data_IF_576974953493
#
_entry.id   IF_576974953493
#
_cell.length_a   1.000
_cell.length_b   1.000
_cell.length_c   1.000
_cell.angle_alpha   90.00
_cell.angle_beta   90.00
_cell.angle_gamma   90.00
#
_symmetry.space_group_name_H-M   'P 1'
#
loop_
_entity.id
_entity.type
_entity.pdbx_description
1 polymer ?
#
# COMPACT_ATOMS: atom_id res chain seq x y z
N UNK A 1 -19.71 37.22 43.50
CA UNK A 1 -20.42 35.74 42.52
C UNK A 1 -19.44 36.15 41.45
N UNK A 2 -19.69 34.63 41.42
CA UNK A 2 -18.72 33.55 40.26
C UNK A 2 -19.16 33.49 38.82
N UNK A 3 -17.86 33.64 38.58
CA UNK A 3 -17.57 33.46 36.74
C UNK A 3 -17.32 31.97 36.48
N UNK A 4 -18.70 31.03 36.24
CA UNK A 4 -18.25 29.78 35.10
C UNK A 4 -17.54 30.01 33.78
N UNK A 5 -16.36 29.60 34.44
CA UNK A 5 -15.80 29.04 33.29
C UNK A 5 -16.21 27.79 32.70
N UNK A 6 -16.50 27.50 31.77
CA UNK A 6 -17.23 26.63 30.80
C UNK A 6 -15.88 25.72 30.49
N UNK A 7 -15.29 25.11 30.30
CA UNK A 7 -13.93 24.46 29.81
C UNK A 7 -15.04 23.57 28.62
N UNK A 8 -14.93 23.91 27.49
CA UNK A 8 -15.03 22.55 26.64
C UNK A 8 -13.75 22.08 26.41
N UNK A 9 -14.16 20.66 27.40
CA UNK A 9 -13.06 19.49 27.25
C UNK A 9 -13.18 19.20 25.92
N UNK A 10 -11.46 19.10 25.24
CA UNK A 10 -12.05 18.28 23.97
C UNK A 10 -12.47 17.03 23.82
N UNK A 11 -13.47 17.34 22.81
CA UNK A 11 -14.30 15.04 22.65
C UNK A 11 -13.06 14.53 22.75
N UNK A 12 -13.30 13.44 23.80
CA UNK A 12 -12.23 12.44 23.88
C UNK A 12 -12.35 11.65 22.34
N UNK A 13 -11.62 12.06 21.42
CA UNK A 13 -11.02 11.29 19.89
C UNK A 13 -11.10 9.73 20.29
N UNK A 14 -11.32 9.15 21.41
CA UNK A 14 -11.20 7.79 21.51
C UNK A 14 -12.37 6.72 21.56
N UNK A 15 -13.25 7.06 19.92
CA UNK A 15 -13.73 6.42 19.50
C UNK A 15 -13.59 5.51 17.85
N UNK A 16 -12.35 6.36 17.42
CA UNK A 16 -11.63 6.32 16.12
C UNK A 16 -10.49 4.72 15.88
N UNK A 17 -10.30 4.48 17.51
CA UNK A 17 -9.18 3.31 17.17
C UNK A 17 -10.04 1.60 17.29
N UNK A 18 -11.04 1.78 16.55
CA UNK A 18 -12.00 0.41 16.59
C UNK A 18 -11.85 -0.14 15.34
N UNK A 19 -11.32 0.21 14.72
CA UNK A 19 -10.86 -0.35 13.31
C UNK A 19 -9.90 -0.50 12.35
N UNK A 20 -8.72 -0.62 13.25
CA UNK A 20 -7.40 -1.30 13.88
C UNK A 20 -7.87 -2.52 13.53
N UNK A 21 -7.75 -3.33 12.86
CA UNK A 21 -6.91 -5.13 12.32
C UNK A 21 -7.57 -5.39 11.34
N UNK A 22 -6.10 -4.96 10.21
CA UNK A 22 -5.25 -5.61 9.55
C UNK A 22 -4.50 -6.03 10.24
N UNK A 23 -4.77 -7.46 11.18
CA UNK A 23 -3.93 -7.99 12.06
C UNK A 23 -1.97 -8.32 11.91
N UNK A 24 -1.56 -7.77 12.72
CA UNK A 24 0.07 -8.28 12.19
C UNK A 24 0.30 -9.14 11.35
N UNK A 25 0.84 -9.45 10.20
CA UNK A 25 1.65 -10.39 9.43
C UNK A 25 0.37 -11.65 9.26
N UNK A 26 -0.66 -11.62 9.06
CA UNK A 26 -1.54 -12.66 8.77
C UNK A 26 -1.98 -12.36 7.06
N UNK A 27 -2.09 -13.64 7.01
CA UNK A 27 -2.32 -14.14 5.05
C UNK A 27 -4.27 -13.67 4.94
N UNK A 28 -4.23 -13.50 3.85
CA UNK A 28 -5.91 -13.17 3.38
C UNK A 28 -6.20 -13.17 1.92
N UNK A 29 -7.32 -13.55 1.91
CA UNK A 29 -7.83 -13.53 0.39
C UNK A 29 -7.90 -12.36 0.24
N UNK A 30 -7.40 -11.22 -1.22
CA UNK A 30 -7.63 -10.43 -1.86
C UNK A 30 -8.29 -10.50 -3.06
N UNK A 31 -9.28 -10.05 -3.63
CA UNK A 31 -10.14 -9.94 -4.87
C UNK A 31 -9.35 -8.56 -5.80
N UNK A 32 -8.84 -9.17 -6.88
CA UNK A 32 -8.64 -8.33 -8.17
C UNK A 32 -9.29 -7.74 -8.78
N UNK A 33 -9.91 -6.52 -8.03
CA UNK A 33 -10.62 -5.19 -8.86
C UNK A 33 -10.53 -5.11 -10.17
N UNK A 34 -9.64 -5.19 -10.54
CA UNK A 34 -9.04 -3.77 -11.67
C UNK A 34 -8.02 -4.47 -11.77
N UNK A 35 -6.85 -4.36 -13.11
CA UNK A 35 -6.07 -4.46 -13.83
C UNK A 35 -5.73 -3.07 -14.15
N UNK A 36 -4.80 -2.23 -14.48
CA UNK A 36 -3.92 -0.95 -15.16
C UNK A 36 -2.70 -1.46 -15.84
N UNK A 37 -2.87 -0.89 -17.06
CA UNK A 37 -1.67 -1.19 -18.00
C UNK A 37 -1.11 0.01 -18.00
N UNK A 38 0.03 0.31 -17.32
CA UNK A 38 0.99 1.60 -17.10
C UNK A 38 1.88 1.84 -18.26
N UNK A 39 2.38 0.38 -18.27
CA UNK A 39 3.13 0.48 -19.98
C UNK A 39 3.44 -0.69 -20.65
N UNK A 40 3.81 -1.06 -21.73
CA UNK A 40 4.25 -1.91 -22.32
C UNK A 40 4.14 -3.48 -21.40
N UNK A 41 4.84 -2.99 -20.10
CA UNK A 41 5.70 -4.04 -19.57
C UNK A 41 5.08 -3.91 -18.25
N UNK A 42 4.65 -3.07 -17.60
CA UNK A 42 3.76 -2.28 -16.24
C UNK A 42 2.67 -2.70 -16.07
N UNK A 43 2.25 -3.21 -15.19
CA UNK A 43 0.96 -3.28 -14.44
C UNK A 43 0.50 -3.13 -12.98
N UNK A 44 -0.36 -2.29 -12.63
CA UNK A 44 -0.70 -1.97 -11.40
C UNK A 44 -1.95 -2.88 -11.56
N UNK A 45 -2.19 -3.97 -10.47
CA UNK A 45 -3.22 -4.82 -9.59
C UNK A 45 -3.74 -3.89 -8.62
N UNK A 46 -5.09 -3.93 -8.71
CA UNK A 46 -5.56 -3.07 -7.53
C UNK A 46 -6.85 -4.20 -7.07
N UNK A 47 -6.63 -4.53 -5.75
CA UNK A 47 -7.04 -5.19 -4.93
C UNK A 47 -7.73 -4.73 -3.83
N UNK A 48 -8.95 -5.45 -3.30
CA UNK A 48 -10.08 -4.99 -2.45
C UNK A 48 -9.88 -6.27 -1.79
N UNK A 49 -10.91 -5.97 -0.39
CA UNK A 49 -11.38 -7.00 0.40
C UNK A 49 -12.60 -7.64 -0.09
N UNK A 50 -12.46 -9.06 0.14
CA UNK A 50 -13.85 -9.38 -0.21
C UNK A 50 -14.84 -8.88 0.66
N UNK A 51 -14.44 -8.88 1.96
CA UNK A 51 -15.56 -8.27 2.94
C UNK A 51 -15.76 -6.94 3.57
N UNK A 52 -15.06 -6.08 2.16
CA UNK A 52 -15.20 -4.43 2.47
C UNK A 52 -14.20 -4.08 3.67
N UNK A 53 -13.69 -4.82 4.28
CA UNK A 53 -12.45 -4.48 5.17
C UNK A 53 -11.50 -3.11 4.55
N UNK A 54 -10.86 -2.48 5.54
CA UNK A 54 -9.86 -1.83 5.05
C UNK A 54 -8.23 -2.53 5.33
N UNK A 55 -7.26 -2.13 4.28
CA UNK A 55 -6.04 -1.76 4.67
C UNK A 55 -5.68 -1.28 5.35
N UNK A 56 -4.95 -1.73 6.46
CA UNK A 56 -3.99 -0.51 7.29
C UNK A 56 -2.49 -0.78 7.31
N UNK A 57 -1.83 0.23 6.79
CA UNK A 57 -0.40 0.17 6.58
C UNK A 57 0.17 1.46 6.48
N UNK A 58 1.30 1.67 6.88
CA UNK A 58 2.11 2.70 6.59
C UNK A 58 2.64 2.76 5.01
N UNK A 59 2.70 4.52 4.35
CA UNK A 59 3.28 4.37 3.21
C UNK A 59 4.65 4.05 3.21
N UNK A 60 4.70 3.12 2.10
CA UNK A 60 6.29 2.70 1.57
C UNK A 60 6.38 1.20 2.21
N UNK A 61 5.34 0.40 2.70
CA UNK A 61 5.41 -0.80 3.37
C UNK A 61 5.36 -1.82 2.17
N UNK A 62 5.49 -3.26 2.08
CA UNK A 62 5.32 -4.24 0.98
C UNK A 62 4.42 -5.17 1.82
N UNK A 63 3.85 -5.50 0.94
CA UNK A 63 2.63 -7.50 0.76
C UNK A 63 4.14 -8.55 0.49
N UNK A 64 3.69 -9.33 0.55
CA UNK A 64 3.90 -10.79 0.23
C UNK A 64 2.48 -11.55 -0.95
N UNK A 65 3.14 -11.52 -1.55
CA UNK A 65 1.92 -12.04 -2.92
C UNK A 65 2.12 -13.74 -2.65
N UNK A 66 1.24 -14.78 -2.63
CA UNK A 66 1.12 -15.99 -2.27
C UNK A 66 0.68 -16.46 -3.18
N UNK A 67 1.40 -17.61 -4.42
CA UNK A 67 0.91 -17.76 -5.31
C UNK A 67 1.46 -19.87 -5.55
N UNK A 68 0.85 -20.49 -6.35
CA UNK A 68 0.71 -22.07 -6.62
C UNK A 68 0.98 -21.92 -8.21
N UNK A 69 2.41 -22.08 -8.78
CA UNK A 69 2.12 -22.02 -10.08
C UNK A 69 3.15 -23.56 -10.09
N UNK A 70 2.44 -24.08 -11.21
CA UNK A 70 2.71 -25.34 -11.80
C UNK A 70 2.96 -26.24 -10.40
N UNK A 71 2.11 -26.70 -9.46
CA UNK A 71 2.38 -27.49 -7.93
C UNK A 71 2.83 -26.63 -7.34
N UNK A 72 3.77 -25.56 -7.40
CA UNK A 72 4.85 -25.14 -6.50
C UNK A 72 4.65 -23.96 -5.87
N UNK A 73 5.07 -23.84 -4.28
CA UNK A 73 4.61 -22.72 -3.48
C UNK A 73 5.47 -22.01 -3.86
N UNK A 74 4.53 -20.43 -4.23
CA UNK A 74 5.80 -19.59 -4.46
C UNK A 74 5.34 -18.00 -4.08
N UNK A 75 6.19 -17.05 -3.00
CA UNK A 75 5.80 -15.95 -2.52
C UNK A 75 7.29 -15.36 -2.86
N UNK A 76 6.58 -13.44 -3.34
CA UNK A 76 7.48 -12.81 -3.73
C UNK A 76 6.91 -11.13 -3.03
N UNK A 77 7.93 -10.46 -2.51
CA UNK A 77 7.36 -9.37 -1.53
C UNK A 77 6.71 -8.28 -3.15
N UNK A 78 6.02 -7.29 -2.70
CA UNK A 78 5.66 -6.23 -3.51
C UNK A 78 5.41 -4.99 -2.48
N UNK A 79 6.22 -3.72 -3.12
CA UNK A 79 5.71 -2.72 -2.78
C UNK A 79 4.45 -2.39 -2.35
N UNK A 80 3.61 -1.83 -1.78
CA UNK A 80 2.12 -1.02 -1.96
C UNK A 80 2.62 0.32 -2.60
N UNK A 81 1.58 0.15 -3.79
CA UNK A 81 1.84 1.28 -4.65
C UNK A 81 0.43 2.58 -4.22
N UNK A 82 -0.22 2.20 -3.45
CA UNK A 82 -1.02 3.14 -2.96
C UNK A 82 -1.59 3.69 -1.86
N UNK A 83 -2.04 4.90 -1.85
CA UNK A 83 -1.34 5.60 -0.51
C UNK A 83 -2.38 4.82 0.63
N UNK A 84 -1.86 4.63 1.92
CA UNK A 84 -2.76 4.57 3.11
C UNK A 84 -3.89 5.15 3.19
N UNK A 85 -4.10 6.40 2.84
CA UNK A 85 -5.47 7.27 2.79
C UNK A 85 -6.29 7.02 1.55
N UNK A 86 -6.23 5.74 1.19
CA UNK A 86 -7.03 5.10 0.16
C UNK A 86 -6.94 3.64 0.70
N UNK A 87 -8.26 3.53 1.89
CA UNK A 87 -7.67 2.34 2.96
C UNK A 87 -8.62 1.31 1.73
N UNK A 88 -9.52 1.13 0.92
CA UNK A 88 -10.37 -0.04 0.33
C UNK A 88 -9.70 -0.52 -1.08
N UNK A 89 -8.38 0.40 -1.72
CA UNK A 89 -8.02 -0.29 -2.71
C UNK A 89 -6.68 -1.11 -2.09
N UNK A 90 -5.88 -1.78 -2.23
CA UNK A 90 -4.57 -1.77 -2.46
C UNK A 90 -3.99 -2.15 -3.49
N UNK A 91 -3.06 -1.61 -4.05
CA UNK A 91 -2.48 -1.77 -5.16
C UNK A 91 -0.91 -1.72 -5.50
N UNK A 92 -0.53 -2.62 -6.19
CA UNK A 92 0.98 -3.28 -6.58
C UNK A 92 1.16 -3.04 -8.04
N UNK A 93 2.17 -2.63 -8.40
CA UNK A 93 2.46 -1.58 -9.05
C UNK A 93 3.88 -2.81 -9.57
N UNK A 94 3.84 -4.08 -10.51
CA UNK A 94 4.65 -5.18 -11.47
C UNK A 94 5.13 -4.72 -12.56
N UNK A 95 6.65 -4.33 -12.91
CA UNK A 95 7.23 -4.76 -13.93
C UNK A 95 7.51 -5.87 -14.31
N UNK A 96 7.21 -6.76 -15.64
CA UNK A 96 7.54 -7.78 -16.01
C UNK A 96 9.46 -7.83 -16.17
N UNK A 97 9.91 -8.93 -15.50
CA UNK A 97 11.16 -9.26 -15.20
C UNK A 97 11.29 -10.10 -16.19
N UNK A 98 11.93 -9.93 -17.74
CA UNK A 98 12.67 -10.78 -18.31
C UNK A 98 13.06 -12.13 -17.84
N UNK A 99 11.96 -13.52 -18.04
CA UNK A 99 12.69 -14.92 -17.50
C UNK A 99 12.04 -14.84 -15.46
N UNK A 100 11.30 -13.67 -15.53
CA UNK A 100 11.00 -14.04 -13.91
C UNK A 100 9.69 -14.90 -13.77
N UNK A 101 9.42 -16.06 -13.19
CA UNK A 101 7.97 -17.06 -12.91
C UNK A 101 7.27 -15.81 -12.52
N UNK A 102 7.64 -14.93 -10.80
CA UNK A 102 6.23 -14.62 -10.66
C UNK A 102 5.48 -13.09 -11.51
N UNK A 103 6.92 -12.65 -11.57
CA UNK A 103 6.02 -11.35 -12.46
C UNK A 103 5.70 -11.04 -14.02
N UNK A 104 5.96 -12.43 -14.89
CA UNK A 104 5.06 -12.54 -15.55
C UNK A 104 4.11 -13.50 -15.78
N UNK A 105 3.69 -14.23 -15.03
CA UNK A 105 2.12 -14.97 -14.20
C UNK A 105 1.64 -13.98 -14.07
N UNK A 106 1.80 -12.82 -12.89
CA UNK A 106 0.84 -12.35 -12.34
C UNK A 106 0.51 -11.20 -13.58
N UNK A 107 1.14 -11.35 -14.71
CA UNK A 107 0.72 -10.33 -16.40
C UNK A 107 0.17 -11.19 -16.62
N UNK A 108 0.74 -12.10 -16.79
CA UNK A 108 -0.20 -13.35 -18.47
C UNK A 108 -1.57 -14.01 -17.28
N UNK A 109 -2.04 -14.35 -16.03
CA UNK A 109 -2.80 -15.21 -15.59
C UNK A 109 -3.92 -14.29 -14.35
N UNK A 110 -3.18 -13.29 -13.97
CA UNK A 110 -3.86 -12.67 -13.13
C UNK A 110 -4.94 -11.40 -14.09
N UNK A 111 -6.25 -11.40 -13.61
CA UNK A 111 -7.15 -10.50 -13.97
C UNK A 111 -8.42 -9.95 -12.60
N UNK A 112 -9.35 -9.10 -13.82
CA UNK A 112 -10.89 -8.14 -12.82
C UNK A 112 -11.28 -9.68 -12.03
N UNK A 113 -11.73 -9.88 -11.23
CA UNK A 113 -12.48 -11.20 -10.83
C UNK A 113 -11.77 -11.99 -10.36
N UNK A 114 -10.15 -12.31 -10.18
CA UNK A 114 -9.44 -13.38 -9.82
C UNK A 114 -9.31 -13.39 -7.98
N UNK A 115 -9.04 -13.86 -6.97
CA UNK A 115 -8.77 -13.89 -5.57
C UNK A 115 -6.92 -14.45 -6.15
N UNK A 116 -6.36 -13.72 -5.02
CA UNK A 116 -5.09 -14.36 -4.50
C UNK A 116 -5.04 -14.10 -2.65
N UNK A 117 -3.87 -14.62 -2.33
CA UNK A 117 -3.50 -14.84 -1.51
C UNK A 117 -2.36 -13.58 -0.95
N UNK A 118 -2.60 -12.71 0.36
CA UNK A 118 -1.78 -11.84 0.47
C UNK A 118 -1.23 -11.76 1.96
N UNK A 119 -0.13 -11.46 2.62
CA UNK A 119 0.38 -11.41 3.69
C UNK A 119 1.09 -9.94 4.74
N UNK A 120 0.81 -9.49 5.16
CA UNK A 120 1.05 -7.91 5.24
C UNK A 120 0.26 -7.20 6.43
N UNK A 121 0.88 -5.88 6.40
CA UNK A 121 1.62 -5.27 5.57
C UNK A 121 2.99 -5.44 6.31
N UNK A 122 4.61 -5.28 5.83
CA UNK A 122 5.23 -5.75 5.87
C UNK A 122 6.13 -4.28 5.72
N UNK A 123 7.86 -4.43 6.27
CA UNK A 123 9.13 -3.54 6.11
C UNK A 123 8.44 -2.41 7.34
N UNK A 124 9.85 -1.75 6.97
CA UNK A 124 10.23 -0.75 8.29
C UNK A 124 10.74 0.95 7.37
N UNK A 125 10.72 0.19 6.18
CA UNK A 125 10.71 2.00 5.18
C UNK A 125 9.63 2.47 4.95
N UNK A 126 9.17 2.98 5.55
CA UNK A 126 7.89 3.83 5.68
C UNK A 126 8.04 5.41 6.57
N UNK A 127 7.15 6.41 6.12
CA UNK A 127 7.02 7.34 6.11
C UNK A 127 6.98 7.96 7.65
N UNK A 128 5.94 7.03 8.62
CA UNK A 128 5.41 6.87 10.83
C UNK A 128 6.61 6.65 11.10
N UNK A 129 7.68 5.96 10.32
CA UNK A 129 8.98 5.81 11.33
C UNK A 129 10.25 6.42 10.95
N UNK A 130 9.86 7.05 10.02
CA UNK A 130 11.25 7.80 9.48
C UNK A 130 10.76 9.67 9.99
N UNK A 131 11.50 9.80 10.72
CA UNK A 131 11.96 11.78 10.88
C UNK A 131 12.26 12.29 9.95
N UNK A 132 11.41 13.65 9.17
CA UNK A 132 11.88 14.26 7.97
C UNK A 132 11.01 15.48 7.84
N UNK A 133 11.90 16.82 7.45
CA UNK A 133 11.59 17.95 7.38
C UNK A 133 11.26 18.45 5.86
N UNK A 134 11.80 17.87 5.09
CA UNK A 134 12.56 18.24 3.52
C UNK A 134 12.97 16.95 2.86
N UNK A 135 11.70 16.00 2.52
CA UNK A 135 12.34 14.36 2.39
C UNK A 135 12.67 14.70 0.91
N UNK A 136 13.77 14.13 0.29
CA UNK A 136 13.94 13.61 -1.19
C UNK A 136 13.95 12.10 -0.96
N UNK A 137 13.27 12.18 -2.39
CA UNK A 137 12.94 10.93 -2.83
C UNK A 137 13.89 10.21 -3.92
N UNK A 138 14.64 9.13 -4.08
CA UNK A 138 15.40 8.64 -4.69
C UNK A 138 14.69 7.39 -5.30
N UNK A 139 14.46 6.98 -6.86
CA UNK A 139 14.17 6.14 -6.82
C UNK A 139 14.51 5.43 -8.40
N UNK A 140 14.53 4.28 -9.00
CA UNK A 140 14.78 3.80 -9.90
C UNK A 140 14.26 2.03 -10.68
N UNK A 141 13.43 2.33 -11.55
CA UNK A 141 12.72 1.64 -12.06
C UNK A 141 11.71 1.13 -11.35
N UNK A 142 11.12 -0.32 -11.06
CA UNK A 142 10.17 -0.73 -10.06
C UNK A 142 10.22 -0.23 -9.12
N UNK A 143 11.57 0.50 -8.18
CA UNK A 143 11.78 0.86 -6.97
C UNK A 143 11.18 2.52 -6.99
N UNK A 144 10.92 3.10 -7.94
CA UNK A 144 9.38 4.32 -7.49
C UNK A 144 8.15 3.34 -6.69
N UNK A 145 7.83 1.92 -6.59
CA UNK A 145 6.53 1.64 -6.12
C UNK A 145 6.47 2.28 -4.57
N UNK A 146 7.10 1.91 -3.27
CA UNK A 146 7.08 2.59 -2.12
C UNK A 146 6.68 4.02 -2.29
N UNK A 147 8.12 4.66 -3.24
CA UNK A 147 7.96 6.50 -3.34
C UNK A 147 6.57 6.66 -3.92
N UNK A 148 5.91 6.11 -4.68
CA UNK A 148 4.47 6.59 -5.05
C UNK A 148 3.51 6.65 -3.47
N UNK A 149 3.95 5.65 -3.28
CA UNK A 149 2.93 4.77 -1.88
C UNK A 149 3.06 6.62 -0.75
N UNK A 150 4.25 6.72 -0.52
CA UNK A 150 4.72 8.41 0.12
C UNK A 150 4.78 9.24 -0.63
N UNK A 151 4.84 9.75 -1.28
CA UNK A 151 4.38 10.59 -1.96
C UNK A 151 2.72 11.12 -2.37
N UNK A 152 2.29 10.30 -2.89
CA UNK A 152 0.75 9.95 -2.58
C UNK A 152 0.00 10.01 -1.23
N UNK A 153 0.92 9.91 -0.77
CA UNK A 153 0.31 10.13 0.97
C UNK A 153 0.46 11.28 1.44
N UNK A 154 1.59 11.96 1.06
CA UNK A 154 1.99 13.36 1.91
C UNK A 154 1.05 14.34 1.22
N UNK A 155 0.74 14.18 -0.43
CA UNK A 155 -0.16 14.29 -1.19
C UNK A 155 -1.36 14.47 -0.40
N UNK A 156 -2.19 13.97 -0.15
CA UNK A 156 -3.34 13.10 0.28
C UNK A 156 -3.72 14.37 1.41
N UNK A 157 -2.70 14.27 2.29
CA UNK A 157 -2.67 15.13 3.61
C UNK A 157 -2.69 16.27 3.62
N UNK A 158 -2.11 16.97 2.50
CA UNK A 158 -2.27 18.28 2.03
C UNK A 158 -1.17 18.98 2.88
N UNK A 159 -0.13 18.33 2.88
CA UNK A 159 1.03 18.68 4.02
C UNK A 159 1.82 19.76 2.81
N UNK A 160 1.85 20.99 3.31
CA UNK A 160 2.96 21.83 2.83
C UNK A 160 4.06 21.86 3.40
N UNK A 161 4.62 20.64 2.38
CA UNK A 161 6.42 19.80 2.50
C UNK A 161 7.04 20.40 1.62
N UNK A 162 8.48 20.48 1.39
CA UNK A 162 8.76 20.96 0.44
C UNK A 162 9.82 19.29 0.24
N UNK A 163 9.03 18.87 -0.83
CA UNK A 163 9.36 17.21 -1.58
C UNK A 163 10.09 17.43 -2.67
N UNK A 164 11.32 16.82 -2.80
CA UNK A 164 11.98 16.60 -4.13
C UNK A 164 12.01 15.22 -4.09
N UNK A 165 11.76 15.24 -5.47
CA UNK A 165 11.91 13.71 -6.04
C UNK A 165 12.50 13.20 -7.28
N UNK A 166 13.57 12.33 -7.38
CA UNK A 166 14.55 12.13 -8.76
C UNK A 166 13.94 10.40 -8.86
N UNK A 167 14.59 10.52 -10.40
CA UNK A 167 13.97 9.07 -10.90
C UNK A 167 14.32 8.69 -12.01
N UNK A 168 14.93 7.48 -11.78
CA UNK A 168 15.40 6.79 -13.49
C UNK A 168 15.19 5.64 -13.88
#
# INVERSE_FOLDING_TARGET
MMNAHVSFGAPDLLPMRRYRQWAQTTSQLVLCRRVIEETPDVKTFVFTSPTDRMFCFSAGQYVLVHLKIEGAAVTRSYSVSSPPTRPLDLQITVKRAPGGLVSNWLHDNLGAGDEIEIEGPLGSFNLDDLPYEKPLFLSGGSGITPVMSMLRALTDRAADQDISFVHS
#
